data_IF_241471866091
#
_entry.id   IF_241471866091
#
_cell.length_a   1.000
_cell.length_b   1.000
_cell.length_c   1.000
_cell.angle_alpha   90.00
_cell.angle_beta   90.00
_cell.angle_gamma   90.00
#
_symmetry.space_group_name_H-M   'P 1'
#
loop_
_entity.id
_entity.type
_entity.pdbx_description
1 polymer ?
#
# COMPACT_ATOMS: atom_id res chain seq x y z
N UNK A 1 -31.76 7.42 2.37
CA UNK A 1 -30.70 8.21 3.41
C UNK A 1 -29.39 7.29 3.89
N UNK A 2 -28.42 7.46 3.00
CA UNK A 2 -27.19 6.65 3.59
C UNK A 2 -26.68 7.23 4.54
N UNK A 3 -26.09 6.66 5.63
CA UNK A 3 -26.06 7.00 6.96
C UNK A 3 -24.28 7.41 6.82
N UNK A 4 -24.04 8.29 7.10
CA UNK A 4 -22.95 9.10 6.66
C UNK A 4 -21.74 8.68 8.11
N UNK A 5 -20.87 7.78 8.05
CA UNK A 5 -19.83 7.62 8.85
C UNK A 5 -18.94 8.76 8.76
N UNK A 6 -18.58 9.25 10.22
CA UNK A 6 -18.56 10.72 10.22
C UNK A 6 -16.92 10.83 10.42
N UNK A 7 -15.84 10.28 10.44
CA UNK A 7 -14.05 10.09 10.76
C UNK A 7 -13.50 10.70 9.59
N UNK A 8 -12.50 11.13 10.37
CA UNK A 8 -11.22 11.02 9.62
C UNK A 8 -10.52 9.88 8.97
N UNK A 9 -9.64 9.24 8.24
CA UNK A 9 -8.86 8.00 8.12
C UNK A 9 -7.78 8.45 9.71
N UNK A 10 -8.20 8.00 10.50
CA UNK A 10 -6.88 8.21 11.70
C UNK A 10 -6.53 6.85 11.48
N UNK A 11 -4.96 7.36 11.59
CA UNK A 11 -3.31 5.96 11.31
C UNK A 11 -3.83 5.85 12.32
N UNK A 12 -4.01 4.49 12.77
CA UNK A 12 -4.29 3.81 14.24
C UNK A 12 -2.94 3.20 14.10
N UNK A 13 -2.59 3.65 15.71
CA UNK A 13 -1.46 3.23 16.34
C UNK A 13 -1.47 1.09 16.46
N UNK A 14 -1.09 0.55 15.84
CA UNK A 14 -1.33 -0.40 16.12
C UNK A 14 -0.78 -2.06 17.33
N UNK A 15 -1.21 -2.84 18.03
CA UNK A 15 -0.46 -3.45 18.56
C UNK A 15 0.12 -4.64 18.08
N UNK A 16 1.31 -4.69 19.02
CA UNK A 16 2.14 -5.14 18.17
C UNK A 16 2.69 -6.92 18.00
N UNK A 17 1.52 -7.55 19.24
CA UNK A 17 1.97 -8.81 20.09
C UNK A 17 1.86 -10.14 19.10
N UNK A 18 1.31 -10.07 17.77
CA UNK A 18 1.03 -11.39 17.02
C UNK A 18 0.83 -11.17 15.48
N UNK A 19 1.81 -12.12 14.50
CA UNK A 19 1.65 -11.69 13.15
C UNK A 19 0.21 -12.01 12.64
N UNK A 20 -0.64 -11.03 12.20
CA UNK A 20 -1.64 -11.32 11.33
C UNK A 20 -1.32 -11.86 9.98
N UNK A 21 -2.19 -12.78 9.56
CA UNK A 21 -1.73 -13.41 8.15
C UNK A 21 -3.51 -13.22 7.79
N UNK A 22 -3.85 -12.61 6.71
CA UNK A 22 -4.84 -12.86 5.86
C UNK A 22 -5.04 -13.21 4.41
N UNK A 23 -5.67 -14.10 4.05
CA UNK A 23 -6.07 -14.71 2.67
C UNK A 23 -7.23 -13.84 1.81
N UNK A 24 -6.72 -13.29 0.53
CA UNK A 24 -7.98 -12.95 -0.32
C UNK A 24 -7.66 -13.14 -1.51
N UNK A 25 -8.59 -13.52 -2.33
CA UNK A 25 -9.10 -13.92 -3.78
C UNK A 25 -9.26 -12.29 -4.26
N UNK A 26 -8.52 -12.06 -5.51
CA UNK A 26 -8.92 -10.58 -6.17
C UNK A 26 -10.66 -10.83 -6.90
N UNK A 27 -10.96 -10.02 -6.34
CA UNK A 27 -12.77 -9.75 -6.98
C UNK A 27 -12.65 -9.85 -8.32
N UNK A 28 -13.63 -10.06 -8.80
CA UNK A 28 -13.80 -10.18 -10.67
C UNK A 28 -13.65 -9.29 -10.93
N UNK A 29 -14.04 -8.21 -10.37
CA UNK A 29 -14.62 -6.37 -11.21
C UNK A 29 -13.18 -6.28 -11.68
N UNK A 30 -12.24 -6.02 -10.43
CA UNK A 30 -10.64 -5.67 -10.52
C UNK A 30 -9.95 -6.54 -11.30
N UNK A 31 -10.35 -7.71 -11.76
CA UNK A 31 -9.54 -8.81 -12.49
C UNK A 31 -10.33 -7.86 -13.68
N UNK A 32 -11.22 -8.21 -13.93
CA UNK A 32 -11.63 -7.73 -15.19
C UNK A 32 -10.85 -6.53 -15.96
N UNK A 33 -11.30 -5.30 -15.01
CA UNK A 33 -10.48 -4.03 -14.84
C UNK A 33 -8.88 -3.94 -14.92
N UNK A 34 -8.51 -4.71 -14.78
CA UNK A 34 -7.11 -5.22 -14.70
C UNK A 34 -6.72 -5.48 -16.58
N UNK A 35 -7.34 -6.55 -16.76
CA UNK A 35 -7.08 -7.08 -17.93
C UNK A 35 -8.01 -6.02 -19.17
N UNK A 36 -8.78 -5.34 -19.00
CA UNK A 36 -9.29 -4.24 -19.80
C UNK A 36 -8.05 -3.44 -20.07
N UNK A 37 -7.53 -2.81 -18.58
CA UNK A 37 -6.28 -1.50 -19.23
C UNK A 37 -5.18 -1.90 -19.66
N UNK A 38 -4.80 -3.46 -19.72
CA UNK A 38 -3.31 -3.81 -20.42
C UNK A 38 -3.88 -3.66 -21.80
N UNK A 39 -5.07 -3.69 -22.26
CA UNK A 39 -5.30 -3.61 -24.06
C UNK A 39 -5.00 -2.03 -24.25
N UNK A 40 -4.35 -2.41 -25.14
CA UNK A 40 -3.49 -0.90 -25.45
C UNK A 40 -2.68 -0.59 -24.48
N UNK A 41 -1.98 -1.03 -23.74
CA UNK A 41 -0.71 -0.35 -22.88
C UNK A 41 0.51 -0.53 -23.54
N UNK A 42 1.22 0.20 -23.54
CA UNK A 42 2.75 0.37 -24.19
C UNK A 42 3.49 -1.25 -23.57
N UNK A 43 2.64 -1.35 -22.05
CA UNK A 43 3.44 -2.50 -21.78
C UNK A 43 3.10 -3.49 -22.63
N UNK A 44 1.93 -3.97 -23.19
CA UNK A 44 0.96 -4.84 -23.72
C UNK A 44 -0.19 -5.54 -23.33
N UNK A 45 -0.47 -6.40 -23.99
CA UNK A 45 -2.08 -7.02 -22.88
C UNK A 45 -1.22 -8.08 -22.04
N UNK A 46 -1.99 -7.77 -21.34
CA UNK A 46 -2.31 -8.88 -20.12
C UNK A 46 -2.79 -10.15 -20.01
N UNK A 47 -2.68 -11.37 -19.93
CA UNK A 47 -3.76 -12.49 -19.85
C UNK A 47 -4.28 -13.04 -18.37
N UNK A 48 -5.32 -13.80 -18.18
CA UNK A 48 -5.92 -13.94 -16.74
C UNK A 48 -4.23 -15.13 -16.21
N UNK A 49 -4.10 -15.75 -16.88
CA UNK A 49 -2.88 -16.76 -16.29
C UNK A 49 -1.86 -15.86 -15.95
N UNK A 50 -1.48 -14.48 -16.75
CA UNK A 50 -0.35 -13.79 -16.29
C UNK A 50 -0.78 -12.74 -15.10
N UNK A 51 -1.83 -12.65 -14.60
CA UNK A 51 -1.96 -12.08 -13.48
C UNK A 51 -1.55 -12.82 -11.76
N UNK A 52 -0.25 -11.97 -11.42
CA UNK A 52 0.10 -12.69 -10.22
C UNK A 52 -0.37 -12.26 -8.82
N UNK A 53 -1.43 -11.40 -9.14
CA UNK A 53 -2.23 -11.46 -7.77
C UNK A 53 -3.54 -11.66 -7.94
N UNK A 54 -4.20 -12.92 -8.27
CA UNK A 54 -5.07 -13.33 -8.12
C UNK A 54 -5.59 -14.01 -7.07
N UNK A 55 -4.38 -14.87 -6.51
CA UNK A 55 -4.29 -15.36 -4.88
C UNK A 55 -3.28 -14.33 -4.29
N UNK A 56 -3.64 -14.07 -3.52
CA UNK A 56 -3.23 -12.65 -2.64
C UNK A 56 -3.07 -13.32 -1.01
N UNK A 57 -1.84 -13.76 -0.38
CA UNK A 57 -1.27 -13.43 1.01
C UNK A 57 -1.23 -12.20 1.38
N UNK A 58 -1.55 -12.12 2.17
CA UNK A 58 -0.81 -10.73 3.38
C UNK A 58 -0.54 -10.92 4.75
N UNK A 59 1.00 -10.63 5.27
CA UNK A 59 1.22 -11.15 6.32
C UNK A 59 1.77 -9.70 6.93
N UNK A 60 0.94 -9.29 7.87
CA UNK A 60 1.42 -7.74 9.25
C UNK A 60 2.58 -8.85 9.97
N UNK A 61 3.86 -8.21 10.36
CA UNK A 61 4.99 -8.46 11.02
C UNK A 61 5.37 -7.40 12.06
N UNK A 62 6.08 -7.39 12.58
CA UNK A 62 6.04 -6.56 13.91
C UNK A 62 6.82 -5.35 13.43
N UNK A 63 8.02 -5.45 12.71
CA UNK A 63 8.86 -4.61 11.88
C UNK A 63 8.89 -5.42 10.48
N UNK A 64 10.36 -4.14 10.00
CA UNK A 64 10.97 -4.39 9.21
C UNK A 64 12.48 -5.64 9.26
N UNK A 65 12.80 -5.71 10.29
CA UNK A 65 13.31 -7.46 10.40
C UNK A 65 12.69 -8.40 10.24
N UNK A 66 11.61 -8.72 10.75
CA UNK A 66 10.76 -9.70 10.80
C UNK A 66 10.28 -10.09 9.28
N UNK A 67 9.86 -8.83 8.64
CA UNK A 67 9.90 -8.83 7.42
C UNK A 67 10.69 -9.09 6.39
N UNK A 68 12.28 -8.70 6.56
CA UNK A 68 13.30 -9.28 5.62
C UNK A 68 13.60 -10.83 6.15
N UNK A 69 13.22 -11.26 7.56
CA UNK A 69 13.63 -12.88 7.70
C UNK A 69 12.58 -13.70 7.12
N UNK A 70 11.18 -13.73 6.98
CA UNK A 70 10.50 -14.10 6.07
C UNK A 70 10.11 -13.97 5.17
N UNK A 71 10.59 -12.83 4.33
CA UNK A 71 11.53 -12.86 3.01
C UNK A 71 12.46 -13.93 2.44
N UNK A 72 13.49 -13.68 2.99
CA UNK A 72 14.56 -14.99 3.30
C UNK A 72 14.24 -16.19 3.00
N UNK A 73 13.54 -16.79 4.38
CA UNK A 73 12.97 -17.82 4.31
C UNK A 73 11.55 -18.14 2.90
N UNK A 74 11.14 -17.38 2.50
CA UNK A 74 10.20 -17.96 1.32
C UNK A 74 11.41 -17.60 -0.10
N UNK A 75 12.38 -16.95 -0.04
CA UNK A 75 13.12 -16.88 -1.64
C UNK A 75 13.93 -18.53 -0.96
N UNK A 76 14.49 -19.27 0.06
CA UNK A 76 14.63 -20.27 0.36
C UNK A 76 14.06 -21.58 -0.20
N UNK A 77 12.74 -21.09 0.62
CA UNK A 77 11.92 -22.35 0.41
C UNK A 77 10.91 -22.76 -0.75
N UNK A 78 10.74 -21.56 -1.28
CA UNK A 78 9.78 -21.65 -2.39
C UNK A 78 10.53 -20.99 -3.91
N UNK A 79 9.85 -21.23 -5.00
CA UNK A 79 9.95 -20.63 -6.04
C UNK A 79 9.35 -19.86 -6.43
N UNK A 80 10.36 -18.54 -6.59
CA UNK A 80 10.17 -16.82 -6.43
C UNK A 80 9.99 -16.33 -8.18
N UNK A 81 8.83 -16.23 -8.42
CA UNK A 81 8.89 -15.59 -9.60
C UNK A 81 9.47 -13.99 -9.79
N UNK A 82 8.94 -13.21 -8.98
CA UNK A 82 9.01 -11.85 -8.65
C UNK A 82 9.48 -11.95 -7.24
N UNK A 83 10.49 -10.45 -6.87
CA UNK A 83 10.35 -9.89 -5.64
C UNK A 83 10.42 -8.32 -6.21
N UNK A 84 9.42 -7.39 -5.09
CA UNK A 84 9.36 -6.33 -5.47
C UNK A 84 10.01 -5.45 -3.77
N UNK A 85 10.78 -4.85 -4.02
CA UNK A 85 11.41 -4.39 -2.63
C UNK A 85 11.16 -2.94 -2.45
N UNK A 86 9.63 -2.54 -1.98
CA UNK A 86 9.49 -1.21 -1.62
C UNK A 86 10.14 -0.28 -0.81
N UNK A 87 10.52 -1.10 0.42
CA UNK A 87 11.21 -0.57 1.62
C UNK A 87 12.26 -0.28 1.52
N UNK A 88 12.95 -0.58 0.31
CA UNK A 88 14.17 -0.20 0.09
C UNK A 88 14.56 0.86 -0.74
N UNK A 89 13.42 0.85 -1.75
CA UNK A 89 12.88 1.87 -2.69
C UNK A 89 11.11 2.03 -2.85
N UNK A 90 11.08 2.98 -1.98
CA UNK A 90 9.68 3.78 -1.54
C UNK A 90 9.23 4.21 -3.01
N UNK A 91 7.89 4.06 -3.27
CA UNK A 91 7.48 5.03 -4.26
C UNK A 91 7.47 6.35 -4.43
N UNK A 92 7.56 7.03 -5.34
CA UNK A 92 7.58 8.78 -5.16
C UNK A 92 5.75 9.14 -4.32
N UNK A 93 4.83 8.28 -4.80
CA UNK A 93 3.60 7.94 -3.63
C UNK A 93 3.71 7.93 -2.43
N UNK A 94 4.92 7.56 -1.92
CA UNK A 94 4.78 7.18 -0.46
C UNK A 94 4.75 5.64 0.02
N UNK A 95 4.25 5.21 -1.13
CA UNK A 95 3.92 3.35 -0.76
C UNK A 95 5.49 2.69 -0.71
N UNK A 96 5.43 1.55 0.41
CA UNK A 96 6.82 0.92 0.78
C UNK A 96 5.53 -0.25 1.66
N UNK A 97 6.58 -1.27 1.10
CA UNK A 97 5.85 -2.94 1.26
C UNK A 97 6.95 -3.56 0.67
N UNK A 98 6.68 -5.16 1.14
CA UNK A 98 7.89 -6.16 0.61
C UNK A 98 6.64 -7.10 -0.01
N UNK A 99 6.56 -6.93 -1.54
CA UNK A 99 5.91 -8.15 -2.44
C UNK A 99 6.44 -9.09 -3.13
N UNK A 100 6.34 -10.17 -3.13
CA UNK A 100 6.63 -11.75 -3.40
C UNK A 100 5.97 -12.21 -3.98
N UNK A 101 6.34 -12.29 -5.58
CA UNK A 101 4.95 -13.25 -5.99
C UNK A 101 6.09 -14.78 -6.43
N UNK A 102 4.86 -15.86 -5.75
CA UNK A 102 5.62 -17.33 -6.02
C UNK A 102 4.53 -17.65 -6.56
N UNK A 103 5.49 -19.36 -6.57
CA UNK A 103 5.00 -19.99 -8.29
C UNK A 103 3.98 -21.25 -6.94
N UNK A 104 2.88 -21.47 -7.21
CA UNK A 104 2.19 -22.45 -6.23
C UNK A 104 1.63 -23.40 -6.93
N UNK A 105 1.65 -24.56 -7.68
CA UNK A 105 0.34 -25.64 -8.20
C UNK A 105 0.14 -24.73 -9.47
N UNK A 106 1.54 -24.47 -10.43
CA UNK A 106 1.26 -23.87 -11.62
C UNK A 106 0.80 -22.47 -11.22
N UNK A 107 0.12 -21.84 -10.57
CA UNK A 107 -0.32 -20.46 -10.06
C UNK A 107 0.40 -19.07 -9.50
N UNK A 108 0.51 -18.37 -10.28
CA UNK A 108 0.78 -17.25 -9.02
C UNK A 108 0.24 -16.97 -8.02
N UNK A 109 1.16 -16.90 -6.78
CA UNK A 109 0.42 -16.23 -5.37
C UNK A 109 1.49 -14.62 -5.05
N UNK A 110 0.64 -13.82 -4.66
CA UNK A 110 0.79 -12.79 -4.25
C UNK A 110 0.95 -12.64 -3.04
N UNK A 111 2.59 -12.16 -1.88
CA UNK A 111 2.61 -12.34 -1.06
C UNK A 111 2.91 -10.68 -0.44
N UNK A 112 2.11 -10.32 0.22
CA UNK A 112 2.70 -8.74 0.85
C UNK A 112 2.73 -8.95 1.88
N UNK A 113 4.30 -8.54 2.15
CA UNK A 113 5.21 -8.67 3.71
C UNK A 113 4.85 -7.24 4.23
N UNK A 114 3.98 -6.86 5.37
CA UNK A 114 3.57 -5.18 5.94
C UNK A 114 4.00 -5.31 7.39
N UNK A 115 5.17 -4.18 7.61
CA UNK A 115 4.35 -3.89 9.24
C UNK A 115 3.40 -3.40 9.07
N UNK A 116 2.74 -3.29 11.11
CA UNK A 116 1.26 -2.44 10.75
C UNK A 116 1.53 -1.25 10.27
N UNK A 117 2.61 0.16 9.96
CA UNK A 117 2.29 1.26 10.13
C UNK A 117 2.29 1.31 8.21
N UNK A 118 2.81 0.48 7.79
CA UNK A 118 2.72 -0.11 6.34
C UNK A 118 1.18 -0.04 5.70
N UNK A 119 0.91 -1.05 6.67
CA UNK A 119 -0.48 -1.26 6.63
C UNK A 119 -1.56 -0.27 7.02
N UNK A 120 -1.50 0.61 8.43
CA UNK A 120 -2.43 1.61 8.81
C UNK A 120 -2.11 2.88 7.22
N UNK A 121 -0.74 3.29 6.55
CA UNK A 121 -0.78 4.18 5.70
C UNK A 121 -1.26 3.62 4.37
N UNK A 122 -1.85 1.87 3.80
CA UNK A 122 -2.31 1.37 2.76
C UNK A 122 -4.01 1.54 2.94
N UNK A 123 -4.11 1.28 4.45
CA UNK A 123 -5.82 1.31 4.47
C UNK A 123 -5.92 2.84 4.47
N UNK A 124 -5.21 3.97 5.08
CA UNK A 124 -5.58 5.38 4.95
C UNK A 124 -5.73 5.71 3.65
N UNK A 125 -5.03 5.29 2.84
CA UNK A 125 -4.88 5.54 0.98
C UNK A 125 -6.15 4.92 0.64
N UNK A 126 -6.68 3.53 0.86
CA UNK A 126 -7.17 2.54 0.10
C UNK A 126 -8.71 3.60 0.52
N UNK A 127 -9.12 3.95 1.73
CA UNK A 127 -10.34 4.62 2.39
C UNK A 127 -10.09 6.01 1.71
N UNK A 128 -9.28 6.42 1.99
CA UNK A 128 -9.47 8.10 0.88
C UNK A 128 -9.77 7.88 -0.97
N UNK A 129 -9.09 6.97 -1.30
CA UNK A 129 -9.42 6.18 -3.00
C UNK A 129 -10.80 6.13 -3.15
N UNK A 130 -11.74 5.11 -1.84
CA UNK A 130 -12.62 4.70 -1.46
C UNK A 130 -13.77 6.07 -1.78
N UNK A 131 -13.79 6.80 -0.92
CA UNK A 131 -13.98 7.99 -0.50
C UNK A 131 -14.57 9.30 -1.41
N UNK A 132 -13.54 9.02 -2.12
CA UNK A 132 -13.37 10.51 -3.28
C UNK A 132 -13.45 9.65 -4.34
N UNK A 133 -13.57 8.47 -5.09
CA UNK A 133 -13.43 8.32 -6.67
C UNK A 133 -11.67 8.26 -7.29
N UNK A 134 -11.06 8.00 -6.22
CA UNK A 134 -9.51 8.54 -6.44
C UNK A 134 -8.77 7.18 -7.34
N UNK A 135 -7.53 7.27 -7.36
CA UNK A 135 -6.53 6.40 -7.34
C UNK A 135 -4.93 6.79 -7.01
N UNK A 136 -5.51 6.84 -5.83
CA UNK A 136 -3.85 7.92 -5.18
C UNK A 136 -2.76 6.72 -5.32
N UNK A 137 -2.81 5.89 -4.61
CA UNK A 137 -1.88 4.92 -4.85
C UNK A 137 -1.50 4.55 -5.99
N UNK A 138 -1.86 4.93 -6.89
CA UNK A 138 -1.18 4.69 -8.43
C UNK A 138 -0.48 6.05 -8.84
N UNK A 139 -0.30 7.13 -8.09
CA UNK A 139 -0.44 8.30 -8.35
C UNK A 139 -1.50 9.38 -9.23
N UNK A 140 -2.60 8.93 -9.16
CA UNK A 140 -3.77 9.72 -10.13
C UNK A 140 -4.50 10.12 -9.06
N UNK A 141 -4.72 11.43 -9.07
CA UNK A 141 -5.30 11.95 -8.23
C UNK A 141 -5.02 13.61 -7.99
N UNK A 142 -5.62 14.29 -7.05
CA UNK A 142 -5.13 15.93 -7.12
C UNK A 142 -3.83 16.23 -6.33
N UNK A 143 -2.65 16.52 -6.89
CA UNK A 143 -1.78 16.52 -6.27
C UNK A 143 -1.11 17.21 -4.94
N UNK A 144 -2.16 17.77 -4.24
CA UNK A 144 -2.26 17.83 -3.14
C UNK A 144 -2.43 16.88 -2.22
N UNK A 145 -3.56 15.74 -2.20
CA UNK A 145 -3.86 14.33 -1.82
C UNK A 145 -2.56 13.57 -2.24
N UNK A 146 -1.74 13.63 -3.07
CA UNK A 146 -0.60 12.76 -3.67
C UNK A 146 0.41 13.05 -2.60
N UNK A 147 0.67 14.57 -2.29
CA UNK A 147 1.98 15.29 -2.16
C UNK A 147 1.38 14.91 -0.15
N UNK A 148 0.34 15.32 0.10
CA UNK A 148 -0.33 14.61 1.12
C UNK A 148 0.45 13.45 1.85
N UNK A 149 -0.03 12.47 1.37
CA UNK A 149 -0.06 11.44 1.34
C UNK A 149 1.25 10.80 1.60
N UNK A 150 2.09 11.34 0.59
CA UNK A 150 3.34 11.32 0.54
C UNK A 150 4.55 11.28 1.83
N UNK A 151 3.89 12.75 1.97
CA UNK A 151 4.38 13.15 2.94
C UNK A 151 4.31 12.41 4.31
N UNK A 152 2.86 11.96 4.69
CA UNK A 152 2.20 11.44 5.84
C UNK A 152 3.40 10.12 5.89
N UNK A 153 3.39 9.25 4.55
CA UNK A 153 4.25 8.45 4.81
C UNK A 153 5.60 8.57 5.15
N UNK A 154 6.43 9.47 4.74
CA UNK A 154 7.98 9.76 5.39
C UNK A 154 7.91 9.77 6.63
N UNK A 155 6.77 10.65 7.44
CA UNK A 155 7.16 10.45 8.91
C UNK A 155 6.21 9.23 9.61
N UNK A 156 5.53 8.48 8.93
CA UNK A 156 5.68 6.63 9.59
C UNK A 156 6.80 6.09 9.52
N UNK A 157 7.10 6.32 8.38
CA UNK A 157 8.67 5.49 8.32
C UNK A 157 9.41 6.05 8.81
N UNK A 158 9.81 7.46 9.13
CA UNK A 158 10.91 7.67 10.09
C UNK A 158 10.31 7.21 11.65
N UNK A 159 9.10 6.56 12.02
CA UNK A 159 8.62 6.09 13.33
C UNK A 159 9.25 5.37 13.36
N UNK A 160 8.52 4.44 12.44
CA UNK A 160 8.72 2.72 12.34
C UNK A 160 10.39 2.38 12.42
N UNK A 161 11.10 3.21 11.60
CA UNK A 161 13.00 3.57 11.92
C UNK A 161 13.68 4.13 12.97
N UNK A 162 12.78 4.70 14.02
CA UNK A 162 13.20 5.52 15.24
C UNK A 162 13.65 6.86 15.04
N UNK A 163 13.67 6.88 13.52
CA UNK A 163 14.67 8.17 12.86
C UNK A 163 13.87 9.37 13.08
N UNK A 164 14.70 10.43 13.53
CA UNK A 164 14.08 11.63 13.09
C UNK A 164 13.28 12.67 11.75
N UNK A 165 12.39 12.76 12.05
CA UNK A 165 12.04 13.80 10.63
C UNK A 165 12.52 14.98 11.06
N UNK A 166 12.99 15.61 9.74
CA UNK A 166 13.59 17.02 9.40
C UNK A 166 12.47 17.99 9.48
N UNK A 167 12.57 19.41 10.00
CA UNK A 167 11.39 20.36 10.63
C UNK A 167 10.94 20.62 8.84
N UNK A 168 11.80 20.73 8.07
CA UNK A 168 11.39 21.20 6.59
C UNK A 168 9.90 20.05 5.91
N UNK A 169 10.43 18.63 6.28
CA UNK A 169 9.83 18.05 6.30
C UNK A 169 7.74 18.12 7.27
N UNK A 170 8.24 18.21 8.26
CA UNK A 170 7.33 18.65 9.12
C UNK A 170 6.28 19.93 9.02
N UNK A 171 7.08 20.87 8.26
CA UNK A 171 6.24 22.00 7.85
C UNK A 171 5.18 22.05 6.63
N UNK A 172 6.31 21.25 5.65
CA UNK A 172 5.53 20.73 4.53
C UNK A 172 4.32 19.76 4.80
N UNK A 173 4.31 19.05 5.91
CA UNK A 173 3.31 17.88 5.73
C UNK A 173 2.16 19.18 6.72
N UNK A 174 2.66 20.40 7.33
CA UNK A 174 1.58 20.57 7.85
C UNK A 174 1.26 21.82 6.82
N UNK A 175 1.32 22.11 6.06
CA UNK A 175 0.75 22.82 4.90
C UNK A 175 0.16 21.74 3.92
N UNK A 176 0.51 20.88 3.66
CA UNK A 176 0.17 19.86 2.92
C UNK A 176 -1.40 19.38 3.65
N UNK A 177 -1.50 19.23 4.84
CA UNK A 177 -2.62 18.72 6.03
C UNK A 177 -3.92 20.24 5.66
N UNK A 178 -2.99 21.67 5.84
CA UNK A 178 -4.10 22.86 5.23
C UNK A 178 -4.85 22.60 4.25
N UNK A 179 -3.80 22.40 3.28
CA UNK A 179 -4.35 22.55 1.85
C UNK A 179 -5.66 21.53 1.49
N UNK A 180 -5.53 20.39 1.66
CA UNK A 180 -6.61 19.31 1.71
C UNK A 180 -7.76 19.88 2.76
N UNK A 181 -7.56 19.95 3.58
CA UNK A 181 -8.76 20.57 4.26
C UNK A 181 -9.02 21.87 3.51
N UNK A 182 -8.76 22.92 3.19
CA UNK A 182 -8.92 23.57 2.51
C UNK A 182 -9.75 23.69 1.26
N UNK A 183 -9.25 22.61 0.13
CA UNK A 183 -9.75 22.41 -1.02
C UNK A 183 -11.14 21.33 -1.16
N UNK A 184 -11.71 20.98 0.71
CA UNK A 184 -12.64 20.22 1.32
C UNK A 184 -12.28 18.85 1.16
N UNK A 185 -11.27 18.05 1.19
CA UNK A 185 -11.26 16.75 1.17
C UNK A 185 -11.30 15.98 2.37
N UNK A 186 -10.73 17.16 3.40
CA UNK A 186 -10.90 16.54 4.78
C UNK A 186 -11.62 17.82 5.85
N UNK A 187 -12.20 17.36 6.56
CA UNK A 187 -12.86 18.39 7.90
C UNK A 187 -11.31 18.97 8.69
N UNK A 188 -11.68 20.61 8.90
CA UNK A 188 -10.74 20.90 9.67
C UNK A 188 -11.23 20.28 10.91
#
# INVERSE_FOLDING_TARGET
MPHRITGEPQLRTPDPEEPVITQRLKRSERIIRKLHRSVGSPHGRTTLDRLEDIGGVRVILPDQEAVQMLADRIAQRWDVHRDRDYVSKPQTTGYWARHIVVIRDSRFVEIQLRTPWEQSWADAVEAADNRLGLTLKDGIGPESMITYFALAAKQLRARELGTKVDQATLEAFRRAREQVVHEGYYKA
#
